data_IF_114359063867
#
_entry.id   IF_114359063867
#
_cell.length_a   1.000
_cell.length_b   1.000
_cell.length_c   1.000
_cell.angle_alpha   90.00
_cell.angle_beta   90.00
_cell.angle_gamma   90.00
#
_symmetry.space_group_name_H-M   'P 1'
#
loop_
_entity.id
_entity.type
_entity.pdbx_description
1 polymer ?
#
# COMPACT_ATOMS: atom_id res chain seq x y z
N UNK A 1 24.05 0.15 -12.37
CA UNK A 1 23.39 -0.31 -10.88
C UNK A 1 22.12 0.65 -10.07
N UNK A 2 21.11 0.11 -10.42
CA UNK A 2 19.78 0.70 -10.05
C UNK A 2 19.23 0.38 -8.87
N UNK A 3 20.24 -0.32 -7.87
CA UNK A 3 19.72 -1.20 -7.01
C UNK A 3 19.90 0.14 -5.80
N UNK A 4 18.89 -0.18 -4.67
CA UNK A 4 19.13 0.83 -3.49
C UNK A 4 20.03 0.36 -2.44
N UNK A 5 21.46 1.29 -1.88
CA UNK A 5 21.96 1.18 -1.45
C UNK A 5 21.69 1.45 0.10
N UNK A 6 22.34 1.02 1.35
CA UNK A 6 22.04 1.85 2.59
C UNK A 6 23.49 2.76 3.00
N UNK A 7 23.31 3.14 4.20
CA UNK A 7 24.11 4.34 4.81
C UNK A 7 25.79 4.17 5.10
N UNK A 8 26.13 2.51 4.65
CA UNK A 8 27.13 2.16 4.59
C UNK A 8 27.80 2.21 3.15
N UNK A 9 27.18 2.30 1.92
CA UNK A 9 27.18 2.37 0.79
C UNK A 9 27.31 1.16 0.05
N UNK A 10 26.63 -0.11 0.67
CA UNK A 10 26.32 -1.25 0.69
C UNK A 10 24.84 -1.91 0.11
N UNK A 11 25.00 -3.20 -0.69
CA UNK A 11 23.34 -3.37 -0.96
C UNK A 11 22.91 -3.47 -0.01
N UNK A 12 21.71 -3.62 0.41
CA UNK A 12 21.11 -4.71 1.27
C UNK A 12 20.79 -6.31 0.63
N UNK A 13 21.18 -7.13 1.67
CA UNK A 13 21.52 -8.73 0.70
C UNK A 13 20.33 -9.27 1.83
N UNK A 14 19.57 -8.86 2.74
CA UNK A 14 18.58 -9.06 3.66
C UNK A 14 17.15 -8.91 3.13
N UNK A 15 16.65 -9.86 2.32
CA UNK A 15 15.00 -9.82 1.97
C UNK A 15 14.84 -9.36 0.62
N UNK A 16 14.21 -8.64 0.12
CA UNK A 16 13.83 -8.09 -1.45
C UNK A 16 15.05 -7.26 -1.53
N UNK A 17 15.72 -7.97 -3.01
CA UNK A 17 16.51 -6.50 -3.44
C UNK A 17 15.27 -5.40 -4.16
N UNK A 18 15.50 -4.32 -3.85
CA UNK A 18 14.62 -3.60 -4.80
C UNK A 18 15.47 -2.27 -5.24
N UNK A 19 15.08 -2.17 -6.49
CA UNK A 19 15.63 -1.04 -7.51
C UNK A 19 15.16 0.08 -6.81
N UNK A 20 16.04 1.42 -6.91
CA UNK A 20 16.01 2.51 -6.70
C UNK A 20 15.05 3.45 -7.24
N UNK A 21 13.84 4.22 -6.05
CA UNK A 21 13.22 4.84 -6.72
C UNK A 21 13.62 5.93 -7.99
N UNK A 22 14.58 6.55 -7.22
CA UNK A 22 15.03 7.84 -8.28
C UNK A 22 15.87 7.33 -10.10
N UNK A 23 15.45 5.97 -10.00
CA UNK A 23 16.12 5.52 -11.34
C UNK A 23 14.63 5.68 -12.44
N UNK A 24 15.41 6.58 -13.63
CA UNK A 24 14.35 7.27 -14.36
C UNK A 24 14.71 5.62 -15.27
N UNK A 25 15.30 5.03 -15.79
CA UNK A 25 15.30 3.80 -16.14
C UNK A 25 14.34 2.56 -15.52
N UNK A 26 14.00 2.47 -14.53
CA UNK A 26 12.96 1.67 -13.71
C UNK A 26 11.83 2.07 -13.75
N UNK A 27 11.70 3.55 -13.49
CA UNK A 27 10.33 4.34 -13.99
C UNK A 27 9.72 3.59 -15.12
N UNK A 28 10.26 4.32 -15.94
CA UNK A 28 9.86 4.36 -17.32
C UNK A 28 10.18 2.64 -17.62
N UNK A 29 10.87 1.48 -17.15
CA UNK A 29 10.46 -0.22 -17.28
C UNK A 29 9.19 -0.20 -16.49
N UNK A 30 8.55 0.44 -15.75
CA UNK A 30 7.38 -0.20 -14.66
C UNK A 30 6.56 0.36 -15.32
N UNK A 31 6.50 2.06 -16.07
CA UNK A 31 5.17 2.32 -16.89
C UNK A 31 5.26 1.86 -17.86
N UNK A 32 5.92 0.92 -18.62
CA UNK A 32 6.01 0.13 -20.15
C UNK A 32 5.49 -1.48 -19.48
N UNK A 33 5.95 -2.07 -18.40
CA UNK A 33 5.29 -3.11 -18.29
C UNK A 33 3.45 -2.83 -17.96
N UNK A 34 3.48 -1.53 -16.82
CA UNK A 34 1.90 -1.47 -16.70
C UNK A 34 1.08 -0.83 -18.09
N UNK A 35 1.48 -0.52 -19.10
CA UNK A 35 0.88 -0.19 -20.48
C UNK A 35 1.13 -1.72 -21.16
N UNK A 36 1.94 -2.77 -21.31
CA UNK A 36 1.89 -3.84 -21.75
C UNK A 36 0.68 -4.96 -21.53
N UNK A 37 0.44 -4.63 -19.85
CA UNK A 37 -0.64 -5.55 -19.30
C UNK A 37 -2.09 -5.17 -19.89
N UNK A 38 -2.57 -3.20 -19.96
CA UNK A 38 -3.92 -2.85 -19.54
C UNK A 38 -4.03 -3.00 -21.57
N UNK A 39 -2.67 -3.10 -22.32
CA UNK A 39 -3.13 -3.63 -23.70
C UNK A 39 -3.09 -4.82 -24.23
N UNK A 40 -2.66 -5.99 -23.10
CA UNK A 40 -3.20 -7.08 -23.61
C UNK A 40 -3.85 -7.82 -23.26
N UNK A 41 -4.27 -7.65 -22.02
CA UNK A 41 -5.34 -8.03 -21.01
C UNK A 41 -6.52 -7.35 -20.76
N UNK A 42 -7.81 -7.42 -20.65
CA UNK A 42 -8.70 -7.25 -20.26
C UNK A 42 -8.94 -7.34 -18.51
N UNK A 43 -8.23 -6.33 -18.28
CA UNK A 43 -8.25 -6.16 -16.76
C UNK A 43 -8.77 -4.84 -16.14
N UNK A 44 -9.43 -4.84 -15.12
CA UNK A 44 -10.08 -3.70 -14.60
C UNK A 44 -9.30 -2.43 -13.48
N UNK A 45 -8.46 -3.34 -13.65
CA UNK A 45 -7.48 -1.93 -12.76
C UNK A 45 -5.53 -2.31 -12.35
N UNK A 46 -4.52 -1.73 -11.67
CA UNK A 46 -3.27 -2.27 -11.34
C UNK A 46 -3.46 -1.79 -9.89
N UNK A 47 -2.78 -2.76 -9.37
CA UNK A 47 -2.64 -2.92 -8.10
C UNK A 47 -0.63 -2.86 -7.69
N UNK A 48 -0.64 -1.88 -6.96
CA UNK A 48 0.83 -1.18 -6.81
C UNK A 48 1.78 -2.06 -5.09
N UNK A 49 1.96 -3.35 -5.38
CA UNK A 49 2.56 -3.55 -4.25
C UNK A 49 4.04 -3.17 -3.94
N UNK A 50 4.66 -3.02 -2.87
CA UNK A 50 5.87 -2.63 -2.18
C UNK A 50 6.37 -1.18 -2.61
N UNK A 51 5.26 -0.47 -3.53
CA UNK A 51 5.41 0.58 -4.57
C UNK A 51 6.43 2.25 -3.41
N UNK A 52 7.57 1.37 -2.43
CA UNK A 52 8.32 2.21 -1.67
C UNK A 52 9.91 2.01 -1.52
N UNK A 53 10.16 2.55 -0.29
CA UNK A 53 11.81 2.26 -0.39
C UNK A 53 11.88 0.95 0.67
N UNK A 54 12.97 0.55 0.30
CA UNK A 54 13.21 -0.60 1.52
C UNK A 54 13.97 -0.58 3.09
N UNK A 55 14.05 0.50 3.48
CA UNK A 55 14.44 0.79 4.89
C UNK A 55 14.82 2.34 5.13
N UNK A 56 14.69 2.76 6.33
CA UNK A 56 14.89 4.28 6.68
C UNK A 56 16.53 4.88 6.42
N UNK A 57 17.31 3.98 6.04
CA UNK A 57 18.72 4.08 5.70
C UNK A 57 19.50 3.81 4.04
N UNK A 58 17.87 3.51 3.69
CA UNK A 58 17.78 3.27 2.21
C UNK A 58 18.30 4.62 1.10
N UNK A 59 18.92 4.29 -0.11
CA UNK A 59 18.66 5.35 -1.42
C UNK A 59 20.34 6.02 -1.59
N UNK A 60 21.52 5.66 -0.67
CA UNK A 60 22.82 6.03 -0.76
C UNK A 60 23.54 5.58 -1.35
N UNK A 61 22.70 5.21 -3.26
CA UNK A 61 23.11 4.62 -4.20
C UNK A 61 23.55 5.71 -5.05
N UNK A 62 24.50 5.25 -6.24
CA UNK A 62 25.13 6.33 -6.85
C UNK A 62 24.12 6.82 -7.52
N UNK A 63 23.00 6.34 -7.88
CA UNK A 63 21.75 7.36 -8.74
C UNK A 63 21.00 7.90 -8.01
N UNK A 64 20.69 8.05 -7.07
CA UNK A 64 20.21 8.94 -6.46
C UNK A 64 21.18 9.59 -5.85
N UNK A 65 22.46 9.76 -5.50
CA UNK A 65 23.33 10.73 -5.52
C UNK A 65 23.06 11.47 -6.30
N UNK A 66 23.33 11.08 -7.53
CA UNK A 66 23.41 11.88 -8.54
C UNK A 66 22.80 12.63 -9.13
N UNK A 67 21.28 12.21 -8.63
CA UNK A 67 19.98 13.14 -9.61
C UNK A 67 19.52 13.77 -8.16
N UNK A 68 19.86 13.68 -7.02
CA UNK A 68 19.69 14.52 -5.75
C UNK A 68 21.14 15.84 -5.83
N UNK A 69 22.11 15.18 -6.53
CA UNK A 69 22.91 16.45 -6.46
C UNK A 69 23.70 16.48 -5.13
N UNK A 70 23.92 15.57 -4.33
CA UNK A 70 24.67 15.77 -3.01
C UNK A 70 24.99 14.66 -2.44
N UNK A 71 25.37 14.37 -1.06
CA UNK A 71 25.36 13.16 -0.09
C UNK A 71 24.00 12.84 0.26
N UNK A 72 23.35 11.59 0.12
CA UNK A 72 22.44 10.90 0.58
C UNK A 72 22.29 11.23 2.10
N UNK A 73 20.55 11.91 2.32
CA UNK A 73 20.74 12.33 4.03
C UNK A 73 20.58 13.55 4.31
N UNK A 74 21.30 14.63 3.92
CA UNK A 74 21.05 15.88 3.47
C UNK A 74 20.01 16.34 4.05
N UNK A 75 20.00 17.49 4.21
CA UNK A 75 18.34 18.25 4.38
C UNK A 75 17.74 18.03 3.32
N UNK A 76 16.62 18.04 3.66
CA UNK A 76 15.01 17.70 2.17
C UNK A 76 15.58 16.78 1.47
N UNK A 77 16.30 15.57 1.96
CA UNK A 77 16.86 14.57 0.79
C UNK A 77 15.35 13.52 1.49
N UNK A 78 14.86 13.41 2.56
CA UNK A 78 13.61 12.14 2.82
C UNK A 78 12.22 13.06 2.15
N UNK A 79 12.30 14.20 1.89
CA UNK A 79 10.97 14.64 0.87
C UNK A 79 11.09 14.43 0.01
N UNK A 80 12.48 14.25 -0.89
CA UNK A 80 12.87 14.45 -2.03
C UNK A 80 12.92 13.17 -2.33
N UNK A 81 13.28 11.91 -1.87
CA UNK A 81 12.85 10.83 -1.16
C UNK A 81 11.63 9.97 -1.75
N UNK A 82 10.58 10.71 -0.70
CA UNK A 82 9.21 11.03 -1.21
C UNK A 82 8.55 11.00 -2.50
N UNK A 83 8.73 12.12 -2.88
CA UNK A 83 9.02 12.87 -3.67
C UNK A 83 9.62 11.50 -5.90
N UNK A 84 10.14 10.83 -5.08
CA UNK A 84 10.53 9.87 -6.30
C UNK A 84 9.44 8.54 -6.37
N UNK A 85 9.06 7.84 -5.21
CA UNK A 85 7.97 7.39 -5.36
C UNK A 85 6.72 7.44 -5.55
N UNK A 86 6.63 9.00 -4.82
CA UNK A 86 5.44 9.83 -5.75
C UNK A 86 4.90 9.95 -7.04
N UNK A 87 6.39 10.09 -7.91
CA UNK A 87 6.66 10.87 -9.22
C UNK A 87 6.44 9.33 -10.09
N UNK A 88 6.53 7.89 -9.36
CA UNK A 88 6.46 6.71 -9.94
C UNK A 88 4.65 6.30 -10.02
N UNK A 89 4.35 6.75 -8.98
CA UNK A 89 2.87 6.43 -8.37
C UNK A 89 1.68 7.36 -9.65
N UNK A 90 2.11 8.97 -9.45
CA UNK A 90 1.88 9.47 -10.34
C UNK A 90 1.78 9.13 -11.61
N UNK A 91 2.77 8.82 -12.82
CA UNK A 91 3.21 8.21 -13.74
C UNK A 91 1.79 7.07 -14.37
N UNK A 92 2.16 5.90 -12.99
CA UNK A 92 1.00 5.32 -13.52
C UNK A 92 -0.71 5.61 -13.77
N UNK A 93 -0.81 7.03 -12.78
CA UNK A 93 -2.17 6.91 -12.82
C UNK A 93 -2.27 8.00 -14.18
N UNK A 94 -1.47 9.26 -14.34
CA UNK A 94 -1.68 9.55 -16.05
C UNK A 94 -1.75 9.24 -17.07
N UNK A 95 -0.15 8.32 -17.05
CA UNK A 95 0.07 7.59 -18.43
C UNK A 95 -0.52 6.18 -18.63
N UNK A 96 -1.01 6.00 -17.50
CA UNK A 96 -1.81 4.74 -17.76
C UNK A 96 -3.29 4.95 -17.58
N UNK A 97 -3.76 5.23 -16.37
CA UNK A 97 -4.78 4.67 -15.92
C UNK A 97 -5.93 6.10 -16.18
N UNK A 98 -5.40 7.25 -16.62
CA UNK A 98 -6.39 8.34 -17.05
C UNK A 98 -6.12 8.18 -18.76
N UNK A 99 -5.78 7.73 -19.27
CA UNK A 99 -5.00 7.28 -20.88
C UNK A 99 -6.01 6.18 -20.96
N UNK A 100 -6.96 5.19 -20.09
CA UNK A 100 -7.50 4.00 -20.63
C UNK A 100 -9.01 4.01 -19.58
N UNK A 101 -9.75 4.21 -20.19
CA UNK A 101 -11.37 4.39 -19.60
C UNK A 101 -11.64 3.06 -18.42
N UNK A 102 -11.74 3.43 -17.73
CA UNK A 102 -12.88 2.35 -16.56
C UNK A 102 -11.53 0.99 -15.96
N UNK A 103 -10.51 1.68 -15.71
CA UNK A 103 -9.09 0.90 -15.01
C UNK A 103 -8.94 2.00 -13.91
N UNK A 104 -8.77 1.27 -12.66
CA UNK A 104 -8.53 1.78 -11.35
C UNK A 104 -6.84 1.73 -11.02
N UNK A 105 -6.15 2.34 -10.37
CA UNK A 105 -5.31 2.57 -9.57
C UNK A 105 -5.15 2.40 -8.26
N UNK A 106 -4.37 0.80 -7.69
CA UNK A 106 -4.57 0.77 -6.22
C UNK A 106 -3.20 0.86 -5.58
N UNK A 107 -2.78 0.94 -4.77
CA UNK A 107 -1.74 0.97 -3.97
C UNK A 107 -2.10 0.13 -2.45
N UNK A 108 -1.12 -1.11 -2.40
CA UNK A 108 -1.05 -2.07 -0.75
C UNK A 108 0.01 -0.76 -0.09
N UNK A 109 -0.44 -0.24 1.09
CA UNK A 109 0.57 0.62 1.86
C UNK A 109 0.49 0.61 3.09
N UNK A 110 1.80 0.91 4.04
CA UNK A 110 2.19 0.69 5.33
C UNK A 110 1.31 0.91 6.19
N UNK A 111 1.05 0.07 7.03
CA UNK A 111 -0.31 0.33 7.69
C UNK A 111 0.07 1.46 9.18
N UNK A 112 0.86 2.22 9.36
CA UNK A 112 0.81 3.36 10.14
C UNK A 112 1.61 3.97 9.10
N UNK A 113 1.04 4.90 8.76
CA UNK A 113 0.95 6.19 8.18
C UNK A 113 1.90 7.09 8.73
N UNK A 114 1.98 7.53 9.57
CA UNK A 114 2.26 8.43 10.87
C UNK A 114 2.01 7.45 12.52
N UNK A 115 2.56 7.38 13.28
CA UNK A 115 2.79 6.96 14.74
C UNK A 115 1.99 7.90 15.51
N UNK A 116 1.17 8.57 15.52
CA UNK A 116 0.66 9.53 16.00
C UNK A 116 -0.20 8.93 17.94
N UNK A 117 0.19 8.04 17.74
CA UNK A 117 -0.06 7.27 19.25
C UNK A 117 0.85 6.65 20.04
N UNK A 118 2.47 6.91 20.08
CA UNK A 118 3.63 6.39 20.27
C UNK A 118 3.30 5.04 20.32
N UNK A 119 2.94 4.32 19.73
CA UNK A 119 3.47 2.92 19.63
C UNK A 119 4.54 2.08 19.43
N UNK A 120 5.63 3.35 18.96
CA UNK A 120 6.61 2.91 18.22
C UNK A 120 6.85 1.72 17.13
N UNK A 121 5.86 1.74 15.95
CA UNK A 121 5.80 1.12 14.62
C UNK A 121 6.32 1.60 13.73
N UNK A 122 7.15 1.05 13.05
CA UNK A 122 7.26 1.69 11.93
C UNK A 122 6.49 2.26 10.56
N UNK A 123 6.87 3.49 10.37
CA UNK A 123 6.05 4.37 9.56
C UNK A 123 5.94 4.33 8.17
N UNK A 124 5.05 4.37 7.24
CA UNK A 124 5.16 4.35 5.67
C UNK A 124 5.70 5.89 5.40
N UNK A 125 5.26 6.96 5.94
CA UNK A 125 5.96 8.55 5.71
C UNK A 125 7.02 8.69 5.81
N UNK A 126 8.17 8.10 7.22
CA UNK A 126 9.44 7.99 7.78
C UNK A 126 10.36 7.31 7.38
N UNK A 127 9.69 5.77 7.92
CA UNK A 127 10.84 4.54 7.33
C UNK A 127 11.05 4.34 6.30
N UNK A 128 9.91 4.53 5.31
CA UNK A 128 9.79 3.96 3.86
C UNK A 128 9.50 5.09 2.70
N UNK A 129 9.61 5.76 3.26
CA UNK A 129 9.30 7.03 2.02
C UNK A 129 7.76 7.00 1.59
N UNK A 130 7.06 6.02 1.80
CA UNK A 130 6.03 5.83 1.16
C UNK A 130 4.53 7.36 1.36
N UNK A 131 4.21 7.82 0.86
CA UNK A 131 3.26 9.49 1.43
C UNK A 131 1.91 9.01 0.24
N UNK A 132 1.45 7.98 1.01
CA UNK A 132 0.09 7.35 0.59
C UNK A 132 -0.93 8.48 0.99
N UNK A 133 -1.15 8.66 1.89
CA UNK A 133 -1.85 10.21 2.28
C UNK A 133 -1.90 11.07 1.48
N UNK A 134 -0.93 11.46 0.79
CA UNK A 134 -0.22 13.06 -0.29
C UNK A 134 -0.84 12.09 -1.40
N UNK A 135 -1.18 10.92 -1.72
CA UNK A 135 -1.42 9.98 -2.97
C UNK A 135 -2.93 10.53 -3.07
N UNK A 136 -3.28 10.29 -2.47
CA UNK A 136 -5.42 10.40 -2.35
C UNK A 136 -5.26 11.71 -2.44
N UNK A 137 -4.99 12.93 -1.33
CA UNK A 137 -4.69 13.84 -1.40
C UNK A 137 -4.63 14.87 -2.67
N UNK A 138 -3.95 14.47 -3.41
CA UNK A 138 -3.49 14.65 -4.74
C UNK A 138 -4.14 14.14 -5.77
N UNK A 139 -4.56 13.18 -5.63
CA UNK A 139 -6.13 12.64 -6.72
C UNK A 139 -5.23 11.33 -7.52
N UNK A 140 -4.04 11.35 -7.28
CA UNK A 140 -2.98 10.64 -8.58
C UNK A 140 -3.41 9.07 -7.80
N UNK A 141 -4.06 8.64 -7.17
CA UNK A 141 -4.35 7.11 -6.77
C UNK A 141 -6.55 6.86 -6.45
N UNK A 142 -6.92 5.89 -6.98
CA UNK A 142 -7.97 5.53 -6.88
C UNK A 142 -8.57 5.15 -5.56
N UNK A 143 -7.73 4.50 -5.29
CA UNK A 143 -7.73 2.92 -4.09
C UNK A 143 -6.56 3.02 -3.49
N UNK A 144 -6.31 3.08 -1.80
CA UNK A 144 -5.14 2.85 -0.89
C UNK A 144 -5.29 1.38 0.10
N UNK A 145 -4.90 0.70 0.20
CA UNK A 145 -5.45 -0.58 0.84
C UNK A 145 -3.80 -0.40 1.81
N UNK A 146 -4.51 0.05 3.16
CA UNK A 146 -3.35 -0.06 4.35
C UNK A 146 -3.35 -1.54 4.97
N UNK A 147 -2.23 -2.12 5.12
CA UNK A 147 -1.90 -3.93 5.50
C UNK A 147 -1.99 -4.26 6.75
N UNK A 148 -3.00 -3.86 7.21
CA UNK A 148 -2.84 -3.78 8.45
C UNK A 148 -3.14 -4.94 9.19
N UNK A 149 -2.22 -6.02 9.39
CA UNK A 149 -2.08 -7.46 9.77
C UNK A 149 -0.89 -7.76 10.51
N UNK A 150 -0.69 -8.68 11.54
CA UNK A 150 0.51 -9.06 11.71
C UNK A 150 1.09 -10.12 10.74
N UNK A 151 2.41 -10.50 10.88
CA UNK A 151 3.17 -11.68 10.44
C UNK A 151 2.70 -12.95 11.07
N UNK A 152 1.99 -12.86 12.58
CA UNK A 152 2.40 -14.28 13.23
C UNK A 152 0.79 -14.15 14.00
N UNK A 153 -0.46 -14.58 13.64
CA UNK A 153 -1.67 -14.75 14.28
C UNK A 153 -1.92 -15.01 15.35
N UNK A 154 -2.73 -14.00 16.28
CA UNK A 154 -2.71 -14.85 17.81
C UNK A 154 -4.75 -14.82 17.99
N UNK A 155 -5.37 -15.77 18.75
CA UNK A 155 -6.85 -14.81 18.77
C UNK A 155 -6.81 -15.59 20.69
N UNK A 156 -7.77 -14.08 20.65
CA UNK A 156 -7.48 -12.92 20.11
C UNK A 156 -6.31 -12.12 20.11
N UNK A 157 -5.93 -11.69 19.34
CA UNK A 157 -4.89 -10.60 18.88
C UNK A 157 -4.63 -9.58 20.08
N UNK A 158 -3.59 -10.40 20.86
CA UNK A 158 -3.32 -9.33 21.91
C UNK A 158 -1.69 -8.36 21.55
N UNK A 159 -1.61 -8.80 20.63
CA UNK A 159 0.03 -8.44 19.98
C UNK A 159 -0.13 -6.88 19.46
N UNK A 160 1.18 -6.54 19.31
CA UNK A 160 0.63 -4.87 18.29
C UNK A 160 -0.24 -5.09 17.63
N UNK A 161 -0.98 -5.79 16.83
CA UNK A 161 -1.82 -6.02 15.94
C UNK A 161 -3.17 -6.04 16.65
N UNK A 162 -3.84 -5.71 17.83
CA UNK A 162 -4.80 -5.72 18.38
C UNK A 162 -5.93 -5.24 17.37
N UNK A 163 -7.44 -5.88 17.68
CA UNK A 163 -8.96 -4.86 17.09
C UNK A 163 -8.32 -3.81 16.77
N UNK A 164 -8.48 -3.27 18.40
CA UNK A 164 -8.64 -1.79 18.33
C UNK A 164 -7.79 -0.68 17.63
N UNK A 165 -6.42 -1.45 18.08
CA UNK A 165 -5.50 -0.82 17.16
C UNK A 165 -5.90 -0.56 15.52
N UNK A 166 -6.09 -1.53 15.40
CA UNK A 166 -6.70 -2.27 14.16
C UNK A 166 -8.02 -1.28 13.64
N UNK A 167 -8.66 -1.35 14.16
CA UNK A 167 -9.71 0.45 14.31
C UNK A 167 -9.19 1.42 14.42
N UNK A 168 -8.47 1.71 14.94
CA UNK A 168 -7.88 3.10 14.90
C UNK A 168 -6.93 3.86 13.53
N UNK A 169 -6.49 2.46 13.19
CA UNK A 169 -5.63 2.68 11.63
C UNK A 169 -6.66 2.73 10.55
N UNK A 170 -7.61 2.42 10.60
CA UNK A 170 -8.42 1.96 9.37
C UNK A 170 -9.13 3.75 9.40
N UNK A 171 -9.71 4.41 10.95
CA UNK A 171 -10.09 5.61 10.83
C UNK A 171 -8.91 6.19 10.33
N UNK A 172 -8.13 6.20 10.61
CA UNK A 172 -6.97 7.40 10.50
C UNK A 172 -6.72 7.38 8.93
N UNK A 173 -6.32 6.26 8.00
CA UNK A 173 -6.79 6.49 6.85
C UNK A 173 -8.25 7.38 6.07
N UNK A 174 -9.32 6.55 7.03
CA UNK A 174 -10.61 7.07 6.52
C UNK A 174 -10.45 8.29 6.35
N UNK A 175 -10.46 9.01 7.87
CA UNK A 175 -10.33 10.60 7.67
C UNK A 175 -9.94 11.28 6.66
N UNK A 176 -8.60 11.19 5.98
CA UNK A 176 -7.83 11.30 5.04
C UNK A 176 -8.07 10.64 3.69
N UNK A 177 -8.85 10.19 3.56
CA UNK A 177 -9.39 9.67 1.97
C UNK A 177 -9.40 10.59 0.98
N UNK A 178 -9.86 11.54 1.35
CA UNK A 178 -9.46 12.76 0.28
C UNK A 178 -10.62 12.70 -1.08
N UNK A 179 -12.02 11.92 -0.64
CA UNK A 179 -12.68 11.20 -2.14
C UNK A 179 -12.35 10.45 -2.86
N UNK A 180 -11.24 9.88 -2.30
CA UNK A 180 -10.24 8.36 -2.79
C UNK A 180 -11.17 7.21 -2.04
N UNK A 181 -10.77 5.77 -2.45
CA UNK A 181 -11.15 4.91 -2.03
C UNK A 181 -10.11 4.29 -0.26
N UNK A 182 -10.63 3.75 0.68
CA UNK A 182 -9.70 3.32 0.94
C UNK A 182 -10.12 2.25 1.56
N UNK A 183 -9.53 1.00 1.70
CA UNK A 183 -9.91 -0.41 1.31
C UNK A 183 -9.15 -1.15 2.12
N UNK A 184 -8.89 -1.01 3.72
CA UNK A 184 -8.03 -2.10 4.70
C UNK A 184 -8.05 -3.40 4.80
N UNK A 185 -6.54 -3.60 4.51
CA UNK A 185 -6.24 -5.17 4.60
C UNK A 185 -6.35 -5.81 5.79
N UNK A 186 -7.12 -7.11 5.70
CA UNK A 186 -7.52 -7.57 7.01
C UNK A 186 -6.54 -9.05 6.63
N UNK A 187 -5.69 -9.32 7.53
CA UNK A 187 -4.71 -10.86 7.54
C UNK A 187 -5.85 -12.24 7.72
N UNK A 188 -5.98 -13.26 7.41
CA UNK A 188 -6.85 -14.32 7.42
C UNK A 188 -6.25 -15.56 7.74
N UNK A 189 -5.22 -15.32 8.63
CA UNK A 189 -4.21 -16.16 9.06
C UNK A 189 -4.73 -16.40 10.44
N UNK A 190 -5.56 -15.55 10.99
CA UNK A 190 -6.49 -15.55 12.24
C UNK A 190 -7.12 -16.81 12.58
N UNK A 191 -6.72 -17.52 14.03
CA UNK A 191 -7.08 -19.42 13.94
C UNK A 191 -8.76 -19.25 14.59
N UNK A 192 -9.27 -18.35 14.35
CA UNK A 192 -10.98 -18.36 14.64
C UNK A 192 -11.42 -16.55 13.18
N UNK A 193 -12.68 -17.83 12.61
CA UNK A 193 -13.25 -16.38 11.73
C UNK A 193 -13.83 -15.21 12.43
N UNK A 194 -13.94 -14.94 13.53
CA UNK A 194 -14.76 -13.96 14.09
C UNK A 194 -14.09 -12.91 14.26
N UNK A 195 -12.52 -13.35 14.12
CA UNK A 195 -11.69 -12.08 14.15
C UNK A 195 -11.62 -11.74 13.22
N UNK A 196 -11.50 -12.17 11.88
CA UNK A 196 -12.01 -11.41 10.53
C UNK A 196 -13.34 -10.98 10.38
N UNK A 197 -14.14 -11.56 10.87
CA UNK A 197 -15.67 -11.08 10.41
C UNK A 197 -15.49 -9.82 11.45
N UNK A 198 -15.11 -9.77 12.78
CA UNK A 198 -15.03 -8.31 13.08
C UNK A 198 -14.56 -7.33 12.92
N UNK A 199 -13.42 -7.37 11.77
CA UNK A 199 -12.82 -6.57 11.32
C UNK A 199 -13.88 -6.19 9.94
N UNK A 200 -13.79 -7.20 9.63
CA UNK A 200 -15.46 -6.48 8.12
C UNK A 200 -16.79 -5.30 8.84
N UNK A 201 -17.08 -5.93 9.68
CA UNK A 201 -18.10 -5.20 10.42
C UNK A 201 -17.44 -3.83 10.92
N UNK A 202 -16.20 -3.74 11.33
CA UNK A 202 -15.85 -2.51 11.66
C UNK A 202 -15.28 -1.80 10.60
N UNK A 203 -14.79 -2.30 9.08
CA UNK A 203 -14.43 -1.64 8.16
C UNK A 203 -15.98 -1.06 7.74
N UNK A 204 -17.10 -2.00 7.78
CA UNK A 204 -18.00 -1.17 7.42
C UNK A 204 -19.08 -0.21 8.01
N UNK A 205 -18.73 -0.21 9.60
CA UNK A 205 -19.00 0.63 10.34
C UNK A 205 -18.17 2.00 10.50
N UNK A 206 -16.42 2.01 10.12
CA UNK A 206 -15.55 3.04 9.65
C UNK A 206 -16.73 3.93 8.36
N UNK A 207 -17.18 2.85 7.51
CA UNK A 207 -17.85 3.71 6.26
C UNK A 207 -16.20 3.62 4.96
N UNK A 208 -15.37 2.89 4.78
CA UNK A 208 -14.59 2.44 4.10
C UNK A 208 -15.15 1.95 2.93
N UNK A 209 -14.72 1.91 1.74
CA UNK A 209 -15.48 1.70 0.27
C UNK A 209 -15.51 -0.03 0.04
N UNK A 210 -14.69 -0.55 1.29
CA UNK A 210 -14.31 -2.25 1.26
C UNK A 210 -13.64 -2.49 1.95
N UNK A 211 -13.22 -3.67 1.60
CA UNK A 211 -11.66 -4.42 2.53
C UNK A 211 -11.20 -5.61 1.97
N UNK A 212 -9.24 -5.34 1.66
CA UNK A 212 -8.88 -6.76 1.20
C UNK A 212 -8.84 -7.32 2.28
N UNK A 213 -8.80 -9.02 1.52
CA UNK A 213 -8.16 -9.89 2.56
C UNK A 213 -7.25 -10.92 2.36
N UNK A 214 -6.16 -10.63 3.13
CA UNK A 214 -4.72 -10.99 2.69
C UNK A 214 -4.32 -12.16 3.73
N UNK A 215 -4.47 -13.80 3.45
CA UNK A 215 -4.58 -14.03 2.05
C UNK A 215 -5.36 -15.17 1.44
N UNK A 216 -5.78 -15.35 0.15
CA UNK A 216 -6.36 -16.46 -0.53
C UNK A 216 -6.13 -18.23 0.09
N UNK A 217 -4.37 -17.96 0.47
CA UNK A 217 -4.06 -19.49 0.47
C UNK A 217 -4.34 -19.86 2.24
N UNK A 218 -4.17 -18.95 2.72
CA UNK A 218 -4.75 -19.25 4.40
C UNK A 218 -6.36 -18.71 4.61
N UNK A 219 -7.15 -18.32 3.73
CA UNK A 219 -8.63 -18.59 3.94
C UNK A 219 -9.07 -20.37 3.58
N UNK A 220 -8.55 -20.46 2.65
CA UNK A 220 -8.37 -21.94 1.67
C UNK A 220 -7.72 -22.63 3.32
N UNK A 221 -7.09 -22.41 3.28
CA UNK A 221 -6.58 -23.44 4.89
C UNK A 221 -7.10 -23.61 5.93
N UNK A 222 -7.86 -22.88 6.29
CA UNK A 222 -8.81 -22.14 7.51
C UNK A 222 -10.33 -23.18 7.26
N UNK A 223 -10.44 -22.66 5.80
CA UNK A 223 -11.91 -23.52 5.07
C UNK A 223 -12.85 -22.07 5.50
N UNK A 224 -12.89 -20.90 5.41
CA UNK A 224 -13.72 -20.08 5.81
C UNK A 224 -14.28 -19.24 4.71
N UNK A 225 -14.22 -19.86 3.66
CA UNK A 225 -14.68 -19.45 2.45
C UNK A 225 -16.57 -19.80 3.00
N UNK A 226 -17.36 -20.82 3.74
CA UNK A 226 -18.40 -21.10 3.77
C UNK A 226 -19.12 -19.95 4.73
N UNK A 227 -18.08 -19.92 5.77
CA UNK A 227 -17.98 -18.47 6.82
C UNK A 227 -18.16 -17.31 5.89
N UNK A 228 -17.61 -17.19 5.42
CA UNK A 228 -17.52 -15.90 4.23
C UNK A 228 -18.80 -15.38 3.45
N UNK A 229 -19.33 -16.75 2.82
CA UNK A 229 -20.60 -16.86 2.30
C UNK A 229 -21.67 -16.92 2.74
N UNK A 230 -22.33 -17.94 4.53
CA UNK A 230 -23.10 -17.86 4.90
C UNK A 230 -23.20 -16.23 6.12
N UNK A 231 -21.99 -15.41 6.13
CA UNK A 231 -21.80 -14.16 6.95
C UNK A 231 -21.60 -13.24 6.11
N UNK A 232 -20.71 -12.48 6.43
CA UNK A 232 -20.63 -11.00 6.14
C UNK A 232 -20.82 -10.87 4.20
N UNK A 233 -20.77 -12.08 3.37
CA UNK A 233 -20.86 -11.58 1.91
C UNK A 233 -22.33 -12.63 2.02
N UNK A 234 -23.15 -12.92 2.67
CA UNK A 234 -24.26 -13.59 2.09
C UNK A 234 -25.12 -12.67 0.99
N UNK A 235 -25.27 -11.26 1.30
CA UNK A 235 -25.67 -10.17 0.23
C UNK A 235 -24.88 -9.37 -0.66
N UNK A 236 -24.61 -10.09 -2.12
CA UNK A 236 -23.65 -9.10 -3.14
C UNK A 236 -23.64 -7.57 -2.55
N UNK A 237 -22.64 -7.33 -2.76
CA UNK A 237 -21.81 -5.76 -2.62
C UNK A 237 -22.05 -5.40 -4.44
N UNK A 238 -22.53 -4.30 -4.36
CA UNK A 238 -22.37 -3.15 -5.36
C UNK A 238 -21.17 -2.58 -5.80
N UNK A 239 -20.32 -2.57 -6.13
CA UNK A 239 -19.27 -1.75 -6.86
C UNK A 239 -19.25 -0.52 -6.81
N UNK A 240 -18.27 0.44 -5.71
CA UNK A 240 -18.66 1.59 -6.08
C UNK A 240 -18.13 2.51 -7.21
N UNK A 241 -18.73 3.15 -7.96
CA UNK A 241 -18.13 4.09 -9.19
C UNK A 241 -17.42 4.97 -8.86
N UNK A 242 -16.34 4.65 -9.37
CA UNK A 242 -15.02 5.98 -9.42
C UNK A 242 -15.45 6.97 -10.78
N UNK A 243 -16.02 8.27 -10.37
CA UNK A 243 -16.97 9.45 -10.16
C UNK A 243 -15.81 11.02 -10.67
N UNK A 244 -14.37 10.11 -10.53
CA UNK A 244 -13.77 11.34 -10.68
C UNK A 244 -12.71 11.20 -12.26
N UNK A 245 -12.76 10.03 -12.55
CA UNK A 245 -11.98 9.58 -13.96
C UNK A 245 -13.27 10.06 -14.67
N UNK A 246 -13.11 11.87 -14.67
CA UNK A 246 -13.47 12.32 -16.05
C UNK A 246 -12.85 13.16 -17.27
#
# INVERSE_FOLDING_TARGET
NGLQWNTSYQLSCSGYQRATPASIDVDNHLIAVGQDLVNRYDIDGIHLDHIRYGASNASCDPVSESRWGGDCFTSGYADWQRAQVSGTVNRFYDDIILANSGLALSAAVWPIYIDYWGWGGLQGYHTYYQDSKAWVAGGYIDIISPMIYPSTFNCPDNSFWTFSRWQTLVADFQSDANGRYVVPGIGTGYCTFSEIENRIEAARAIGTAGHALFSYSSLLSHGYFDDLANGPYAEPAVVPPINWHN
#
